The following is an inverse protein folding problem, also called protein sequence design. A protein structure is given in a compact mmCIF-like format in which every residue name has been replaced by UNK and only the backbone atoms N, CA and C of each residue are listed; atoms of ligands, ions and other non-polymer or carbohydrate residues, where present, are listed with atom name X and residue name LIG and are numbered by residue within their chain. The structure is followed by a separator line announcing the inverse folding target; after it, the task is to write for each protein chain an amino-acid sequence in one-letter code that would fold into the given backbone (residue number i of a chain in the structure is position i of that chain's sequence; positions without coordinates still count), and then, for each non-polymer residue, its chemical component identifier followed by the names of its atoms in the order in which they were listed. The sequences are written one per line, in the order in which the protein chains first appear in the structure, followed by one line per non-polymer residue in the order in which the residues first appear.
data_IF_395850131642
#
_entry.id   IF_395850131642
#
_cell.length_a   1.000
_cell.length_b   1.000
_cell.length_c   1.000
_cell.angle_alpha   90.00
_cell.angle_beta   90.00
_cell.angle_gamma   90.00
#
_symmetry.space_group_name_H-M   'P 1'
#
loop_
_entity.id
_entity.type
_entity.pdbx_description
1 polymer ?
#
# COMPACT_ATOMS: atom_id res chain seq x y z
N UNK A 1 20.94 4.58 7.42
CA UNK A 1 19.72 4.12 8.21
C UNK A 1 19.67 4.04 9.45
N UNK A 2 19.59 5.93 9.57
CA UNK A 2 19.44 6.06 11.06
C UNK A 2 18.15 5.63 11.77
N UNK A 3 17.25 5.86 11.38
CA UNK A 3 16.07 5.50 12.07
C UNK A 3 15.81 3.53 12.10
N UNK A 4 16.15 3.22 11.96
CA UNK A 4 16.40 1.75 11.88
C UNK A 4 17.20 1.38 13.33
N UNK A 5 18.17 1.78 13.45
CA UNK A 5 19.31 1.85 14.11
C UNK A 5 18.79 2.35 15.52
N UNK A 6 17.64 3.64 15.63
CA UNK A 6 17.36 4.31 17.08
C UNK A 6 15.81 3.89 17.13
N UNK A 7 15.34 3.48 16.41
CA UNK A 7 14.22 2.80 17.02
C UNK A 7 14.00 1.37 17.20
N UNK A 8 15.19 0.30 16.85
CA UNK A 8 15.24 -0.87 16.84
C UNK A 8 16.82 -1.37 17.78
N UNK A 9 17.41 -0.95 18.51
CA UNK A 9 18.78 -1.03 19.00
C UNK A 9 19.01 -2.15 19.28
N UNK A 10 18.58 -3.13 19.60
CA UNK A 10 18.14 -4.46 20.89
C UNK A 10 18.75 -5.55 19.21
N UNK A 11 17.68 -5.02 18.42
CA UNK A 11 17.39 -5.82 17.03
C UNK A 11 16.62 -6.49 17.36
N UNK A 12 15.44 -6.55 17.88
CA UNK A 12 14.40 -7.97 18.79
C UNK A 12 13.16 -8.09 17.05
N UNK A 13 13.30 -8.61 16.61
CA UNK A 13 12.60 -9.24 15.38
C UNK A 13 11.20 -8.42 15.97
N UNK A 14 10.28 -8.05 14.98
CA UNK A 14 8.72 -7.38 14.54
C UNK A 14 8.59 -6.05 15.20
N UNK A 15 9.70 -5.45 16.28
CA UNK A 15 9.87 -4.37 16.65
C UNK A 15 9.64 -2.78 15.80
N UNK A 16 9.97 -3.04 15.06
CA UNK A 16 9.70 -2.24 14.00
C UNK A 16 9.65 -2.32 12.69
N UNK A 17 8.58 -1.70 12.04
CA UNK A 17 7.75 -1.89 10.81
C UNK A 17 8.06 -0.93 9.91
N UNK A 18 8.63 -0.83 9.01
CA UNK A 18 8.73 0.27 7.84
C UNK A 18 7.01 -0.21 7.22
N UNK A 19 6.45 1.11 7.11
CA UNK A 19 5.59 1.22 5.87
C UNK A 19 5.00 2.03 5.26
N UNK A 20 5.44 1.13 4.10
CA UNK A 20 5.98 1.65 2.60
C UNK A 20 4.41 2.40 1.51
N UNK A 21 4.80 3.84 1.70
CA UNK A 21 3.01 4.24 0.95
C UNK A 21 3.75 5.24 -0.07
N UNK A 22 4.26 4.44 -1.22
CA UNK A 22 5.07 5.34 -2.04
C UNK A 22 4.17 5.93 -3.73
N UNK A 23 3.18 4.88 -3.54
CA UNK A 23 2.25 5.17 -5.10
C UNK A 23 2.70 3.80 -6.20
N UNK A 24 1.98 3.54 -7.05
CA UNK A 24 2.44 2.91 -8.18
C UNK A 24 3.45 3.30 -9.36
N UNK A 25 3.17 4.41 -9.12
CA UNK A 25 3.74 5.12 -10.28
C UNK A 25 5.57 5.32 -9.75
N UNK A 26 5.63 5.42 -8.38
CA UNK A 26 7.13 5.70 -7.77
C UNK A 26 7.73 4.39 -7.37
N UNK A 27 6.91 3.43 -6.66
CA UNK A 27 7.15 2.53 -5.51
C UNK A 27 8.62 1.40 -6.23
N UNK A 28 8.36 1.48 -7.59
CA UNK A 28 9.25 0.92 -8.26
C UNK A 28 10.49 1.44 -8.33
N UNK A 29 10.74 2.99 -8.25
CA UNK A 29 12.09 3.56 -8.72
C UNK A 29 12.94 3.64 -7.53
N UNK A 30 11.54 3.85 -6.09
CA UNK A 30 12.21 4.66 -4.68
C UNK A 30 12.14 3.70 -3.60
N UNK A 31 11.72 2.56 -3.68
CA UNK A 31 11.53 1.24 -3.18
C UNK A 31 13.01 0.83 -3.01
N UNK A 32 13.14 0.15 -3.81
CA UNK A 32 14.86 -0.68 -4.63
C UNK A 32 15.94 -0.34 -3.20
N UNK A 33 16.29 0.81 -3.38
CA UNK A 33 17.77 1.12 -2.64
C UNK A 33 17.39 1.39 -0.80
N UNK A 34 15.88 2.07 -1.10
CA UNK A 34 15.72 1.81 0.53
C UNK A 34 15.70 0.24 1.36
N UNK A 35 15.15 -0.79 0.81
CA UNK A 35 15.31 -1.85 1.12
C UNK A 35 16.67 -2.44 0.81
N UNK A 36 17.67 -2.37 -0.14
CA UNK A 36 19.18 -2.50 0.23
C UNK A 36 19.64 -2.01 1.11
N UNK A 37 19.74 -0.75 1.28
CA UNK A 37 20.28 0.15 2.99
C UNK A 37 20.24 -0.69 4.18
N UNK A 38 18.61 -0.68 4.12
CA UNK A 38 18.00 -2.14 5.25
C UNK A 38 18.26 -3.11 5.61
N UNK A 39 18.86 -3.73 4.71
CA UNK A 39 19.30 -5.36 4.35
C UNK A 39 20.90 -5.79 4.68
N UNK A 40 21.72 -4.38 4.45
CA UNK A 40 22.96 -3.64 4.79
C UNK A 40 23.10 -3.59 6.43
N UNK A 41 22.21 -2.95 7.01
CA UNK A 41 21.94 -2.91 8.69
C UNK A 41 21.71 -4.07 9.56
N UNK A 42 21.39 -4.79 8.50
CA UNK A 42 21.27 -6.31 9.68
C UNK A 42 19.81 -6.29 10.74
N UNK A 43 19.14 -5.12 10.48
CA UNK A 43 18.22 -5.22 11.89
C UNK A 43 17.30 -5.58 11.21
N UNK A 44 16.27 -6.69 11.78
CA UNK A 44 15.53 -7.32 11.51
C UNK A 44 13.82 -6.19 11.83
N UNK A 45 13.39 -6.25 10.94
CA UNK A 45 12.18 -5.54 10.28
C UNK A 45 11.07 -6.05 9.82
N UNK A 46 10.04 -5.69 9.89
CA UNK A 46 8.33 -5.72 9.37
C UNK A 46 8.13 -4.54 8.00
N UNK A 47 8.09 -5.41 7.03
CA UNK A 47 7.84 -4.69 5.82
C UNK A 47 6.56 -4.93 5.34
N UNK A 48 5.41 -3.24 5.78
CA UNK A 48 4.32 -3.25 5.09
C UNK A 48 3.79 -2.56 4.27
N UNK A 49 2.93 -2.85 3.21
CA UNK A 49 2.59 -1.38 1.86
C UNK A 49 1.37 -1.10 2.93
N UNK A 50 1.38 -0.01 2.70
CA UNK A 50 0.20 1.12 1.99
C UNK A 50 -0.01 1.87 1.19
N UNK A 51 -0.43 0.89 0.10
CA UNK A 51 -1.54 1.09 -1.30
C UNK A 51 -2.21 2.20 -0.89
N UNK A 52 -2.45 2.77 -0.12
CA UNK A 52 -3.37 3.95 0.02
C UNK A 52 -3.51 5.20 -0.62
N UNK A 53 -2.04 5.83 0.67
CA UNK A 53 -2.04 7.02 0.88
C UNK A 53 -1.21 8.14 -0.20
N UNK A 54 -0.43 6.63 -1.26
CA UNK A 54 0.38 7.19 -2.06
C UNK A 54 -0.35 7.35 -3.39
N UNK A 55 -1.60 6.39 -3.65
CA UNK A 55 -2.30 6.74 -5.15
C UNK A 55 -3.97 7.65 -4.85
N UNK A 56 -3.68 8.82 -3.80
CA UNK A 56 -4.80 9.25 -4.02
C UNK A 56 -4.36 10.72 -4.71
N UNK A 57 -5.71 11.18 -5.89
CA UNK A 57 -6.07 11.60 -6.68
C UNK A 57 -7.51 12.65 -6.57
N UNK A 58 -7.78 13.68 -7.16
CA UNK A 58 -8.89 14.31 -7.17
C UNK A 58 -9.45 13.92 -8.55
N UNK A 59 -11.41 13.36 -8.62
CA UNK A 59 -12.15 13.26 -9.07
C UNK A 59 -12.14 14.47 -9.95
N UNK A 60 -13.42 14.48 -11.46
CA UNK A 60 -13.89 15.28 -11.83
C UNK A 60 -15.08 16.03 -11.10
N UNK A 61 -15.08 15.56 -10.03
CA UNK A 61 -16.41 16.23 -9.08
C UNK A 61 -15.88 16.80 -7.60
N UNK A 62 -14.70 16.81 -8.04
CA UNK A 62 -13.79 17.40 -6.36
C UNK A 62 -13.54 16.46 -5.50
N UNK A 63 -14.12 15.56 -5.35
CA UNK A 63 -14.24 14.63 -4.01
C UNK A 63 -12.24 14.00 -4.37
N UNK A 64 -11.46 13.63 -3.05
CA UNK A 64 -10.61 12.83 -3.21
C UNK A 64 -11.15 11.26 -3.28
N UNK A 65 -10.20 10.59 -4.31
CA UNK A 65 -10.65 9.59 -4.49
C UNK A 65 -9.44 8.67 -4.70
N UNK A 66 -9.18 7.16 -4.70
CA UNK A 66 -8.24 6.52 -5.35
C UNK A 66 -8.56 5.00 -6.41
N UNK A 67 -7.80 4.97 -7.32
CA UNK A 67 -8.05 3.69 -8.07
C UNK A 67 -7.87 2.43 -7.32
N UNK A 68 -8.46 1.37 -7.10
CA UNK A 68 -8.48 0.03 -6.62
C UNK A 68 -6.97 -0.77 -7.55
N UNK A 69 -7.05 -0.33 -8.68
CA UNK A 69 -6.10 -0.93 -10.17
C UNK A 69 -4.82 -0.04 -9.20
N UNK A 70 -4.55 1.20 -9.42
CA UNK A 70 -3.30 1.83 -8.71
C UNK A 70 -3.14 1.37 -7.60
N UNK A 71 -4.02 0.47 -6.45
CA UNK A 71 -3.86 0.10 -5.30
C UNK A 71 -2.96 -1.46 -5.40
N UNK A 72 -3.37 -1.80 -5.85
CA UNK A 72 -3.33 -3.33 -6.50
C UNK A 72 -1.99 -3.46 -7.37
N UNK A 73 -1.88 -2.26 -7.98
CA UNK A 73 -0.35 -2.52 -8.95
C UNK A 73 1.09 -1.67 -7.85
N UNK A 74 0.53 -1.26 -7.16
CA UNK A 74 1.36 -0.80 -5.87
C UNK A 74 1.84 -2.23 -4.61
N UNK A 75 0.86 -2.99 -4.40
CA UNK A 75 0.66 -4.04 -3.91
C UNK A 75 1.72 -5.29 -4.66
N UNK A 76 1.23 -5.40 -5.97
CA UNK A 76 2.37 -6.13 -6.46
C UNK A 76 3.70 -5.93 -6.85
N UNK A 77 4.14 -4.60 -6.94
CA UNK A 77 5.15 -4.00 -7.08
C UNK A 77 5.66 -4.54 -6.12
N UNK A 78 5.53 -4.24 -4.67
CA UNK A 78 5.68 -4.13 -3.15
C UNK A 78 6.39 -5.46 -2.98
N UNK A 79 5.46 -6.50 -3.49
CA UNK A 79 5.74 -7.68 -3.27
C UNK A 79 7.07 -8.56 -3.91
N UNK A 80 7.26 -8.13 -5.38
CA UNK A 80 8.42 -8.30 -6.00
C UNK A 80 9.78 -7.31 -5.78
N UNK A 81 9.48 -6.23 -5.47
CA UNK A 81 10.84 -5.65 -4.71
C UNK A 81 11.92 -6.50 -4.42
N UNK A 82 10.00 -6.84 -2.44
CA UNK A 82 10.94 -7.56 -1.55
C UNK A 82 11.65 -8.69 -1.81
N UNK A 83 10.80 -9.33 -2.49
CA UNK A 83 11.50 -11.06 -2.89
C UNK A 83 12.53 -10.78 -3.88
N UNK A 84 12.66 -9.92 -4.91
CA UNK A 84 13.95 -9.74 -5.72
C UNK A 84 14.96 -9.76 -4.63
N UNK A 85 14.63 -8.66 -3.75
CA UNK A 85 15.78 -8.29 -2.45
C UNK A 85 15.61 -9.43 -1.01
N UNK A 86 15.67 -10.54 -1.55
CA UNK A 86 15.41 -11.76 -0.42
C UNK A 86 14.98 -11.30 1.16
N UNK A 87 13.47 -10.02 0.79
CA UNK A 87 13.33 -9.47 1.96
C UNK A 87 11.71 -10.52 2.17
N UNK A 88 10.99 -10.22 3.25
CA UNK A 88 9.85 -10.49 3.45
C UNK A 88 8.47 -9.49 3.24
N UNK A 89 7.80 -10.03 2.42
CA UNK A 89 6.79 -9.07 2.10
C UNK A 89 5.79 -9.34 3.71
N UNK A 90 5.87 -8.20 4.53
CA UNK A 90 5.09 -8.80 6.04
C UNK A 90 3.54 -8.90 5.78
N UNK A 91 2.96 -7.46 4.92
CA UNK A 91 1.49 -7.67 4.77
C UNK A 91 0.81 -5.80 4.06
N UNK A 92 -0.01 -5.60 4.62
CA UNK A 92 -0.49 -4.05 3.94
C UNK A 92 -1.39 -3.64 5.14
N UNK A 93 -1.49 -2.48 4.87
CA UNK A 93 -1.42 -1.47 5.69
C UNK A 93 -3.10 -0.72 4.90
N UNK A 94 -4.43 -1.30 5.31
CA UNK A 94 -4.93 -0.46 4.38
C UNK A 94 -6.55 0.31 4.97
N UNK A 95 -6.91 1.03 4.73
CA UNK A 95 -7.95 2.23 4.92
C UNK A 95 -9.23 1.45 4.49
N UNK A 96 -10.11 1.04 5.24
CA UNK A 96 -11.15 0.51 4.78
C UNK A 96 -12.45 0.64 5.43
N UNK A 97 -14.03 0.66 4.83
CA UNK A 97 -15.27 0.15 5.95
C UNK A 97 -16.04 -0.81 5.72
N UNK A 98 -17.29 -1.25 6.98
CA UNK A 98 -17.55 -2.01 6.23
C UNK A 98 -19.13 -2.05 5.68
N UNK A 99 -19.09 -0.42 5.40
CA UNK A 99 -20.05 -0.12 4.73
C UNK A 99 -19.98 0.08 3.15
N UNK A 100 -21.11 -0.31 2.11
CA UNK A 100 -21.22 -0.16 0.71
C UNK A 100 -20.63 1.06 0.47
N UNK A 101 -19.92 2.15 0.25
CA UNK A 101 -19.56 3.06 0.25
C UNK A 101 -19.00 3.21 -0.99
N UNK A 102 -19.24 4.02 -2.03
CA UNK A 102 -18.24 4.48 -3.53
C UNK A 102 -17.37 5.64 -3.06
N UNK A 103 -16.59 5.47 -2.45
CA UNK A 103 -15.30 6.33 -2.29
C UNK A 103 -14.02 5.93 -3.02
N UNK A 104 -13.85 4.87 -3.38
CA UNK A 104 -13.01 4.31 -4.67
C UNK A 104 -13.24 4.15 -5.79
N UNK A 105 -12.24 4.38 -7.45
CA UNK A 105 -13.06 3.98 -8.21
C UNK A 105 -12.29 3.12 -8.80
N UNK A 106 -12.32 1.79 -9.90
CA UNK A 106 -11.87 1.30 -10.06
C UNK A 106 -10.93 1.19 -11.35
N UNK A 107 -10.93 1.94 -12.44
CA UNK A 107 -9.35 2.58 -12.40
C UNK A 107 -9.09 4.05 -12.35
N UNK A 108 -8.50 4.76 -12.59
CA UNK A 108 -7.93 5.64 -12.47
C UNK A 108 -8.61 7.09 -13.48
N UNK A 109 -8.25 6.01 -14.65
CA UNK A 109 -9.18 6.80 -15.74
C UNK A 109 -10.69 7.01 -15.44
N UNK A 110 -11.54 6.21 -14.80
CA UNK A 110 -12.73 6.61 -14.33
C UNK A 110 -13.38 8.14 -13.07
N UNK A 111 -12.08 8.31 -12.63
CA UNK A 111 -12.07 9.58 -11.77
C UNK A 111 -12.62 10.96 -12.57
N UNK A 112 -12.63 11.07 -13.65
CA UNK A 112 -13.00 12.03 -14.35
C UNK A 112 -14.70 12.29 -14.57
N UNK A 113 -15.17 11.28 -14.46
CA UNK A 113 -16.85 10.80 -14.45
C UNK A 113 -17.17 10.43 -13.44
N UNK A 114 -16.90 9.72 -12.68
CA UNK A 114 -16.89 9.06 -11.40
C UNK A 114 -18.13 9.79 -10.86
N UNK A 115 -19.31 9.15 -10.76
CA UNK A 115 -20.20 9.71 -9.00
C UNK A 115 -20.03 9.40 -7.99
N UNK A 116 -20.37 9.78 -6.86
CA UNK A 116 -20.01 9.48 -5.21
C UNK A 116 -20.72 9.63 -4.43
N UNK A 117 -21.98 8.82 -4.52
CA UNK A 117 -23.81 9.00 -3.92
C UNK A 117 -23.51 8.31 -2.60
N UNK A 118 -22.30 7.47 -2.27
CA UNK A 118 -22.05 7.12 -1.21
C UNK A 118 -20.87 7.62 -0.92
N UNK A 119 -20.33 8.85 -0.76
CA UNK A 119 -19.05 9.43 -0.33
C UNK A 119 -19.17 9.59 1.38
N UNK A 120 -18.85 9.04 2.42
CA UNK A 120 -19.13 9.07 3.39
C UNK A 120 -18.06 9.10 4.81
N UNK A 121 -16.66 9.00 4.29
CA UNK A 121 -15.54 9.27 4.60
C UNK A 121 -15.38 10.96 4.98
N UNK A 122 -14.88 11.68 6.27
CA UNK A 122 -15.17 12.77 6.28
C UNK A 122 -13.37 13.37 6.04
N UNK A 123 -12.39 12.55 5.38
CA UNK A 123 -11.18 12.57 5.31
C UNK A 123 -10.78 11.97 3.56
N UNK A 124 -10.04 10.87 3.69
CA UNK A 124 -9.64 10.30 2.33
C UNK A 124 -10.49 9.09 2.65
N UNK A 125 -10.57 8.80 0.92
CA UNK A 125 -11.51 7.22 0.14
C UNK A 125 -10.97 6.37 0.74
N UNK A 126 -12.08 5.35 1.31
CA UNK A 126 -11.46 4.23 2.03
C UNK A 126 -12.11 2.76 0.78
N UNK A 127 -11.53 1.81 1.05
CA UNK A 127 -12.22 0.64 0.75
C UNK A 127 -13.46 0.18 1.59
N UNK A 128 -14.31 -0.22 0.41
CA UNK A 128 -15.54 -0.92 0.95
C UNK A 128 -14.97 -2.09 0.76
N UNK A 129 -16.17 -2.91 1.18
CA UNK A 129 -15.86 -4.46 1.42
C UNK A 129 -15.29 -4.92 0.50
N UNK A 130 -16.03 -4.93 -0.97
CA UNK A 130 -15.10 -6.00 -2.02
C UNK A 130 -13.95 -5.71 -2.45
N UNK A 131 -13.59 -4.54 -2.48
CA UNK A 131 -12.61 -3.77 -2.77
C UNK A 131 -10.92 -4.27 -2.05
N UNK A 132 -12.14 -3.98 -0.14
CA UNK A 132 -10.69 -4.76 0.62
C UNK A 132 -10.84 -6.13 0.27
N UNK A 133 -11.40 -7.21 0.25
CA UNK A 133 -11.38 -8.28 0.23
C UNK A 133 -10.57 -8.84 -1.48
N UNK A 134 -10.69 -7.62 -2.37
CA UNK A 134 -9.91 -8.14 -3.57
C UNK A 134 -8.59 -7.75 -3.86
N UNK A 135 -8.06 -6.97 -2.54
CA UNK A 135 -6.93 -6.40 -1.95
C UNK A 135 -6.24 -7.30 -1.38
N UNK A 136 -7.01 -8.21 -0.57
CA UNK A 136 -6.43 -9.05 0.30
C UNK A 136 -5.94 -10.16 -0.63
N UNK A 137 -6.85 -10.68 -1.21
CA UNK A 137 -6.80 -11.50 -2.30
C UNK A 137 -5.65 -11.75 -3.30
N UNK A 138 -5.82 -10.59 -3.72
CA UNK A 138 -4.55 -10.47 -4.44
C UNK A 138 -3.20 -10.70 -3.90
N UNK A 139 -2.95 -9.96 -2.79
CA UNK A 139 -1.74 -10.14 -1.92
C UNK A 139 -1.52 -11.69 -1.13
N UNK A 140 -2.29 -12.15 -0.27
CA UNK A 140 -2.50 -13.60 -0.28
C UNK A 140 -2.06 -14.39 -1.54
N UNK A 141 -2.07 -14.34 -2.76
CA UNK A 141 -2.35 -14.88 -3.73
C UNK A 141 -0.27 -14.96 -3.88
N UNK A 142 -0.21 -13.60 -4.19
CA UNK A 142 1.41 -13.19 -4.35
C UNK A 142 2.06 -14.60 -3.34
N UNK A 143 1.68 -14.21 -2.08
CA UNK A 143 2.17 -14.93 -0.81
C UNK A 143 2.82 -16.36 -1.46
N UNK A 144 1.59 -17.06 -2.16
CA UNK A 144 1.05 -18.46 -2.58
C UNK A 144 1.74 -18.87 -3.93
N UNK A 145 1.93 -17.79 -4.53
CA UNK A 145 2.85 -18.28 -5.75
C UNK A 145 4.67 -18.11 -5.79
N UNK A 146 4.88 -17.66 -4.61
CA UNK A 146 6.61 -17.53 -4.42
C UNK A 146 7.59 -18.67 -3.56
#
# INVERSE_FOLDING_TARGET
MEPARLLNPERLPGRLTFIVRMGADRTERLLPPLVEAVAETGIPVVWLTDPMHGNTMRSGSGHKTRSLRAILDEVAAFHRILRDRRQWPGGLHLEMTPEPVTECVAHPADAGTAAFPRYRSPCDPRLNPEQAAETVHAFTALLRAA
#
